data_IF_212715113132
#
_entry.id   IF_212715113132
#
_cell.length_a   1.000
_cell.length_b   1.000
_cell.length_c   1.000
_cell.angle_alpha   90.00
_cell.angle_beta   90.00
_cell.angle_gamma   90.00
#
_symmetry.space_group_name_H-M   'P 1'
#
loop_
_entity.id
_entity.type
_entity.pdbx_description
1 polymer ?
#
# COMPACT_ATOMS: atom_id res chain seq x y z
N UNK A 1 4.08 -1.42 30.36
CA UNK A 1 4.41 -2.51 29.10
C UNK A 1 5.18 -2.31 28.25
N UNK A 2 6.66 -2.50 27.99
CA UNK A 2 7.93 -2.34 27.02
C UNK A 2 7.20 -2.21 25.33
N UNK A 3 6.99 -1.30 24.70
CA UNK A 3 7.19 -1.29 23.64
C UNK A 3 7.65 -1.94 22.90
N UNK A 4 8.97 -2.85 23.60
CA UNK A 4 9.92 -3.44 22.26
C UNK A 4 9.62 -4.62 21.52
N UNK A 5 8.47 -5.83 22.20
CA UNK A 5 8.40 -6.53 21.13
C UNK A 5 7.43 -6.24 19.74
N UNK A 6 6.83 -4.91 19.64
CA UNK A 6 6.51 -4.20 19.04
C UNK A 6 7.26 -3.98 18.31
N UNK A 7 8.10 -3.20 18.02
CA UNK A 7 9.78 -2.91 17.22
C UNK A 7 10.48 -3.84 16.90
N UNK A 8 10.28 -4.86 17.65
CA UNK A 8 11.11 -5.97 16.99
C UNK A 8 10.40 -6.54 15.86
N UNK A 9 9.11 -6.74 15.68
CA UNK A 9 8.10 -7.23 14.57
C UNK A 9 8.48 -6.36 13.14
N UNK A 10 8.56 -5.02 13.60
CA UNK A 10 8.78 -4.32 12.37
C UNK A 10 10.04 -4.19 11.89
N UNK A 11 10.97 -4.59 13.06
CA UNK A 11 12.62 -4.94 12.58
C UNK A 11 12.03 -5.99 11.94
N UNK A 12 12.02 -7.16 12.04
CA UNK A 12 11.93 -8.47 11.55
C UNK A 12 11.38 -8.41 10.42
N UNK A 13 10.30 -7.95 10.24
CA UNK A 13 9.47 -7.62 8.82
C UNK A 13 10.36 -6.59 8.19
N UNK A 14 11.47 -5.70 8.33
CA UNK A 14 11.89 -4.79 7.23
C UNK A 14 13.63 -5.80 7.25
N UNK A 15 13.63 -6.45 7.94
CA UNK A 15 14.93 -7.31 7.57
C UNK A 15 14.61 -8.74 6.68
N UNK A 16 13.31 -9.15 7.15
CA UNK A 16 12.93 -10.44 6.04
C UNK A 16 13.02 -9.47 4.46
N UNK A 17 12.19 -7.96 4.49
CA UNK A 17 12.45 -7.47 3.19
C UNK A 17 13.35 -6.89 2.78
N UNK A 18 14.23 -6.16 3.71
CA UNK A 18 15.71 -6.19 2.78
C UNK A 18 16.41 -7.64 2.14
N UNK A 19 16.12 -8.44 3.14
CA UNK A 19 16.84 -9.75 2.92
C UNK A 19 16.25 -10.22 1.31
N UNK A 20 14.95 -10.17 1.00
CA UNK A 20 14.10 -10.77 0.11
C UNK A 20 14.65 -9.78 -1.37
N UNK A 21 14.92 -8.53 -0.98
CA UNK A 21 15.30 -7.97 -2.01
C UNK A 21 16.89 -8.09 -2.62
N UNK A 22 17.77 -8.58 -1.58
CA UNK A 22 18.71 -8.71 -1.97
C UNK A 22 19.10 -9.97 -2.86
N UNK A 23 17.91 -10.90 -2.73
CA UNK A 23 17.75 -12.22 -2.88
C UNK A 23 17.22 -12.40 -4.54
N UNK A 24 18.69 -11.90 -5.45
CA UNK A 24 17.80 -12.33 -7.24
C UNK A 24 18.08 -13.49 -7.51
N UNK A 25 18.08 -14.80 -6.85
CA UNK A 25 18.09 -16.20 -6.94
C UNK A 25 16.98 -17.16 -6.84
N UNK A 26 15.96 -17.26 -8.12
CA UNK A 26 14.53 -17.92 -7.86
C UNK A 26 15.22 -19.14 -6.83
N UNK A 27 15.65 -19.59 -6.84
CA UNK A 27 15.55 -20.72 -5.64
C UNK A 27 15.78 -20.30 -4.00
N UNK A 28 16.44 -19.18 -3.72
CA UNK A 28 16.83 -18.28 -2.54
C UNK A 28 15.28 -17.80 -2.28
N UNK A 29 14.71 -17.13 -3.58
CA UNK A 29 13.35 -16.12 -3.15
C UNK A 29 12.31 -17.30 -3.01
N UNK A 30 12.17 -18.62 -3.13
CA UNK A 30 11.25 -19.33 -2.59
C UNK A 30 11.84 -20.40 -1.72
N UNK A 31 12.89 -20.05 -1.19
CA UNK A 31 13.11 -20.50 0.30
C UNK A 31 12.58 -19.46 1.28
N UNK A 32 12.96 -18.44 0.88
CA UNK A 32 12.11 -17.39 1.88
C UNK A 32 10.52 -16.72 2.09
N UNK A 33 9.86 -17.17 0.58
CA UNK A 33 8.62 -17.56 0.55
C UNK A 33 8.23 -18.63 1.32
N UNK A 34 9.10 -19.70 1.25
CA UNK A 34 8.14 -20.88 2.52
C UNK A 34 8.54 -20.59 3.62
N UNK A 35 9.90 -19.62 3.89
CA UNK A 35 10.09 -19.32 5.54
C UNK A 35 9.12 -18.08 5.72
N UNK A 36 8.37 -17.65 5.10
CA UNK A 36 7.13 -16.90 5.55
C UNK A 36 6.16 -17.42 5.44
N UNK A 37 5.56 -18.30 4.86
CA UNK A 37 4.40 -19.29 4.68
C UNK A 37 4.24 -20.18 5.91
N UNK A 38 5.96 -20.58 6.72
CA UNK A 38 5.97 -21.25 7.60
C UNK A 38 5.94 -20.61 8.77
N UNK A 39 6.75 -19.98 8.91
CA UNK A 39 6.89 -18.15 9.92
C UNK A 39 5.73 -17.71 10.64
N UNK A 40 5.27 -17.21 9.59
CA UNK A 40 3.53 -16.36 10.00
C UNK A 40 2.40 -17.14 11.01
N UNK A 41 2.56 -18.56 10.69
CA UNK A 41 1.45 -19.23 11.53
C UNK A 41 2.25 -19.83 12.47
N UNK A 42 3.43 -20.32 12.56
CA UNK A 42 4.34 -20.18 13.64
C UNK A 42 4.25 -19.43 14.75
N UNK A 43 4.21 -17.65 14.34
CA UNK A 43 4.55 -16.92 15.23
C UNK A 43 2.71 -16.45 15.81
N UNK A 44 1.62 -17.17 14.99
CA UNK A 44 0.47 -16.92 15.44
C UNK A 44 0.20 -18.13 16.38
N UNK A 45 0.94 -18.94 16.20
CA UNK A 45 0.22 -20.20 17.34
C UNK A 45 1.26 -20.13 18.66
N UNK A 46 1.98 -19.37 19.06
CA UNK A 46 2.93 -19.15 20.08
C UNK A 46 2.48 -17.78 20.44
N UNK A 47 1.15 -17.14 19.97
CA UNK A 47 0.42 -16.25 20.70
C UNK A 47 1.06 -14.83 20.76
N UNK A 48 2.81 -15.06 20.15
CA UNK A 48 3.12 -13.39 20.25
C UNK A 48 2.41 -11.88 19.32
N UNK A 49 1.87 -12.65 18.16
CA UNK A 49 0.76 -11.86 17.60
C UNK A 49 0.05 -11.01 18.50
N UNK A 50 -0.41 -11.61 19.45
CA UNK A 50 -1.46 -10.89 20.43
C UNK A 50 -0.61 -10.33 21.70
N UNK A 51 0.67 -10.48 21.36
CA UNK A 51 1.44 -9.39 22.44
C UNK A 51 2.31 -8.57 21.67
N UNK A 52 2.22 -8.79 20.29
CA UNK A 52 2.92 -7.60 19.92
C UNK A 52 1.99 -6.39 19.17
N UNK A 53 0.40 -7.24 18.88
CA UNK A 53 -0.65 -6.09 18.84
C UNK A 53 -0.83 -5.24 20.02
N UNK A 54 -0.95 -5.79 21.48
CA UNK A 54 -1.60 -4.86 22.82
C UNK A 54 -0.18 -4.32 22.65
N UNK A 55 0.90 -4.04 22.45
CA UNK A 55 2.22 -3.29 22.35
C UNK A 55 1.85 -2.05 21.67
N UNK A 56 1.97 -2.32 20.20
CA UNK A 56 1.61 -1.61 19.28
C UNK A 56 0.58 -0.72 19.65
N UNK A 57 -0.42 -1.15 20.15
CA UNK A 57 -2.06 -0.04 20.65
C UNK A 57 -1.23 0.66 21.65
N UNK A 58 -0.34 0.01 22.40
CA UNK A 58 0.00 0.51 23.84
C UNK A 58 0.67 2.16 23.67
N UNK A 59 1.27 2.18 22.24
CA UNK A 59 2.65 3.19 21.71
C UNK A 59 2.29 3.32 20.58
N UNK A 60 1.26 4.26 20.05
CA UNK A 60 1.17 4.51 18.73
C UNK A 60 1.68 5.13 18.19
N UNK A 61 2.51 5.83 19.02
CA UNK A 61 3.37 7.17 18.24
C UNK A 61 5.00 6.13 17.70
N UNK A 62 5.44 5.79 18.55
CA UNK A 62 6.64 4.55 18.35
C UNK A 62 6.45 3.45 17.18
N UNK A 63 4.97 2.70 17.40
CA UNK A 63 4.72 2.21 15.93
C UNK A 63 5.20 2.55 14.80
N UNK A 64 4.34 4.22 14.95
CA UNK A 64 4.15 4.92 13.64
C UNK A 64 5.72 5.10 13.22
N UNK A 65 6.46 6.34 13.92
CA UNK A 65 7.96 6.31 13.95
C UNK A 65 8.72 5.21 13.58
N UNK A 66 8.78 4.23 14.19
CA UNK A 66 9.43 3.17 13.69
C UNK A 66 8.83 1.95 12.37
N UNK A 67 7.53 2.19 12.14
CA UNK A 67 7.43 1.91 10.42
C UNK A 67 8.20 3.02 9.39
N UNK A 68 7.95 4.23 9.88
CA UNK A 68 8.61 5.01 8.75
C UNK A 68 10.08 4.79 9.08
N UNK A 69 10.89 5.13 10.32
CA UNK A 69 12.47 4.72 10.00
C UNK A 69 12.72 3.47 9.31
N UNK A 70 12.02 2.03 9.26
CA UNK A 70 12.28 0.88 8.64
C UNK A 70 11.59 1.08 7.34
N UNK A 71 11.08 1.91 6.47
CA UNK A 71 10.68 2.10 5.01
C UNK A 71 11.73 3.06 4.55
N UNK A 72 12.38 4.06 5.65
CA UNK A 72 12.97 5.01 4.98
C UNK A 72 14.88 4.30 5.17
N UNK A 73 14.87 3.52 5.98
CA UNK A 73 16.31 2.78 5.92
C UNK A 73 16.27 1.46 4.47
N UNK A 74 15.06 0.80 4.67
CA UNK A 74 15.52 0.37 3.37
C UNK A 74 15.23 1.07 2.16
N UNK A 75 14.60 2.11 1.72
CA UNK A 75 14.92 3.08 0.72
C UNK A 75 16.05 3.84 0.67
N UNK A 76 17.06 4.09 2.04
CA UNK A 76 18.18 4.71 2.09
C UNK A 76 19.39 3.12 1.34
N UNK A 77 19.38 2.24 1.83
CA UNK A 77 19.94 0.38 1.44
C UNK A 77 19.89 0.32 0.33
N UNK A 78 18.85 0.67 -0.90
CA UNK A 78 19.00 -0.07 -1.69
C UNK A 78 18.33 1.16 -3.01
N UNK A 79 19.11 2.75 -2.44
CA UNK A 79 18.97 3.51 -3.65
C UNK A 79 19.62 3.78 -4.60
N UNK A 80 20.55 2.79 -4.95
CA UNK A 80 21.13 3.04 -6.21
C UNK A 80 20.65 1.16 -6.82
N UNK A 81 20.18 0.92 -6.31
CA UNK A 81 19.14 -0.47 -7.41
C UNK A 81 17.79 0.05 -8.16
N UNK A 82 17.66 0.65 -9.53
CA UNK A 82 16.84 0.93 -9.93
C UNK A 82 15.73 -0.45 -9.91
N UNK A 83 15.69 -1.49 -10.32
CA UNK A 83 15.12 -2.19 -10.10
C UNK A 83 13.89 -2.80 -9.00
N UNK A 84 15.01 -2.72 -7.77
CA UNK A 84 14.52 -2.41 -5.96
C UNK A 84 13.23 -1.52 -6.01
N UNK A 85 14.46 0.41 -6.43
CA UNK A 85 13.22 1.19 -6.38
C UNK A 85 11.82 1.11 -6.72
N UNK A 86 11.68 0.49 -8.09
CA UNK A 86 10.34 0.57 -9.13
C UNK A 86 9.54 -0.74 -7.94
N UNK A 87 10.34 -1.55 -7.93
CA UNK A 87 9.63 -2.51 -7.08
C UNK A 87 8.55 -2.40 -5.84
N UNK A 88 10.02 -1.41 -4.90
CA UNK A 88 9.32 -0.92 -3.43
C UNK A 88 8.01 0.34 -3.91
N UNK A 89 8.48 1.12 -5.00
CA UNK A 89 7.19 2.21 -5.77
C UNK A 89 6.13 0.95 -5.78
N UNK A 90 6.27 0.15 -6.55
CA UNK A 90 4.88 -0.83 -7.23
C UNK A 90 4.51 -1.43 -6.17
N UNK A 91 4.93 -1.60 -4.51
CA UNK A 91 4.50 -2.26 -3.33
C UNK A 91 3.79 -1.21 -2.74
N UNK A 92 4.52 -0.17 -2.76
CA UNK A 92 3.32 1.32 -2.19
C UNK A 92 2.26 1.78 -2.77
N UNK A 93 2.61 1.77 -4.34
CA UNK A 93 1.61 2.03 -5.24
C UNK A 93 -0.35 1.55 -4.65
N UNK A 94 0.48 -0.06 -4.44
CA UNK A 94 -0.89 -1.07 -4.78
C UNK A 94 -1.50 -0.64 -3.06
N UNK A 95 -0.51 -0.73 -2.09
CA UNK A 95 -0.60 -0.85 -0.34
C UNK A 95 -1.53 0.61 -0.31
N UNK A 96 -1.19 1.69 -0.85
CA UNK A 96 -2.09 3.00 -0.70
C UNK A 96 -3.31 2.68 -2.04
N UNK A 97 -3.82 1.50 -2.81
CA UNK A 97 -4.63 1.53 -3.32
C UNK A 97 -5.70 0.64 -2.43
N UNK A 98 -5.17 -0.70 -1.83
CA UNK A 98 -5.40 -1.41 -0.95
C UNK A 98 -6.12 -0.54 0.30
N UNK A 99 -5.51 0.38 0.86
CA UNK A 99 -6.19 1.54 1.97
C UNK A 99 -7.52 1.70 1.48
N UNK A 100 -7.24 2.59 0.17
CA UNK A 100 -8.71 3.02 -0.35
C UNK A 100 -9.99 2.32 -0.30
N UNK A 101 -9.64 1.24 -0.76
CA UNK A 101 -10.30 -0.07 -0.69
C UNK A 101 -10.83 -0.23 0.78
N UNK A 102 -10.09 -0.76 2.03
CA UNK A 102 -10.75 -0.93 2.62
C UNK A 102 -11.62 0.34 3.22
N UNK A 103 -11.11 2.00 3.10
CA UNK A 103 -12.06 2.79 3.08
C UNK A 103 -13.60 2.52 2.74
N UNK A 104 -13.46 2.39 1.15
CA UNK A 104 -14.52 2.06 0.91
C UNK A 104 -15.55 1.06 0.91
N UNK A 105 -14.80 -0.26 1.43
CA UNK A 105 -15.47 -1.43 1.19
C UNK A 105 -15.61 -1.94 2.67
N UNK A 106 -14.58 -1.39 3.64
CA UNK A 106 -14.60 -1.94 5.30
C UNK A 106 -15.53 -0.66 6.00
N UNK A 107 -15.74 0.32 5.27
CA UNK A 107 -15.90 1.66 6.73
C UNK A 107 -17.35 2.01 5.69
N UNK A 108 -17.34 2.35 4.21
CA UNK A 108 -18.38 3.36 3.68
C UNK A 108 -19.82 2.01 3.31
N UNK A 109 -18.82 0.93 3.50
CA UNK A 109 -19.98 -0.09 2.66
C UNK A 109 -20.00 -0.52 1.19
N UNK A 110 -19.45 0.70 0.45
CA UNK A 110 -19.56 0.48 -0.99
C UNK A 110 -18.58 0.18 -1.65
N UNK A 111 -19.40 -0.88 -2.71
CA UNK A 111 -18.34 -1.51 -3.84
C UNK A 111 -17.49 -0.74 -5.26
N UNK A 112 -17.02 -0.42 -4.77
CA UNK A 112 -15.80 0.08 -5.98
C UNK A 112 -14.98 -0.69 -6.94
N UNK A 113 -15.01 -1.14 -8.44
CA UNK A 113 -14.26 -1.24 -8.94
C UNK A 113 -13.64 -0.30 -10.21
N UNK A 114 -13.72 0.89 -9.22
CA UNK A 114 -12.84 1.93 -10.33
C UNK A 114 -11.42 2.14 -10.33
N UNK A 115 -11.05 1.31 -9.18
CA UNK A 115 -10.02 1.55 -8.09
C UNK A 115 -8.61 1.78 -9.42
N UNK A 116 -8.45 0.92 -10.64
CA UNK A 116 -7.63 1.47 -11.56
C UNK A 116 -7.31 2.29 -12.03
N UNK A 117 -8.90 3.05 -12.92
CA UNK A 117 -8.99 4.40 -12.42
C UNK A 117 -8.32 5.21 -12.31
N UNK A 118 -8.55 5.32 -11.20
CA UNK A 118 -8.18 6.57 -10.18
C UNK A 118 -6.52 6.53 -10.21
N UNK A 119 -6.25 5.30 -9.97
CA UNK A 119 -4.40 5.12 -10.35
C UNK A 119 -4.06 5.80 -11.28
N UNK A 120 -4.41 5.30 -12.81
CA UNK A 120 -4.93 6.08 -14.21
C UNK A 120 -4.45 7.25 -14.19
N UNK A 121 -5.20 8.12 -13.81
CA UNK A 121 -5.36 9.52 -13.35
C UNK A 121 -4.16 10.21 -12.90
N UNK A 122 -3.61 9.59 -11.57
CA UNK A 122 -2.57 9.81 -10.85
C UNK A 122 -1.31 9.54 -11.97
N UNK A 123 -1.16 8.57 -12.28
CA UNK A 123 0.29 7.99 -13.19
C UNK A 123 0.25 8.88 -14.28
N UNK A 124 -1.10 9.14 -15.15
CA UNK A 124 -1.14 9.94 -16.35
C UNK A 124 -0.32 11.12 -16.18
N UNK A 125 -1.68 11.79 -15.03
CA UNK A 125 -1.06 13.41 -14.43
C UNK A 125 0.67 13.42 -14.18
N UNK A 126 1.32 12.45 -13.55
CA UNK A 126 2.91 12.43 -13.22
C UNK A 126 3.58 12.36 -14.73
N UNK A 127 3.14 11.72 -15.30
CA UNK A 127 3.68 11.40 -16.83
C UNK A 127 4.30 12.90 -17.46
N UNK A 128 2.71 13.64 -17.44
CA UNK A 128 2.69 14.72 -17.91
C UNK A 128 3.41 16.21 -17.70
N UNK A 129 3.48 16.13 -16.02
CA UNK A 129 3.94 17.06 -15.05
C UNK A 129 5.43 16.63 -14.84
N UNK A 130 5.81 15.21 -14.38
CA UNK A 130 6.87 14.89 -14.01
C UNK A 130 8.41 16.04 -15.00
N UNK A 131 7.94 16.13 -16.00
CA UNK A 131 9.55 16.90 -16.47
C UNK A 131 9.64 17.97 -16.17
N UNK A 132 8.34 18.93 -15.96
CA UNK A 132 8.20 20.40 -15.98
C UNK A 132 7.92 20.76 -14.12
N UNK A 133 8.01 20.16 -13.76
CA UNK A 133 7.52 20.48 -12.19
C UNK A 133 8.02 19.94 -11.21
N UNK A 134 8.53 20.47 -9.62
CA UNK A 134 9.01 19.41 -8.37
C UNK A 134 8.64 18.15 -8.36
N UNK A 135 8.96 16.99 -7.90
CA UNK A 135 8.27 15.66 -7.98
C UNK A 135 6.85 15.96 -6.34
N UNK A 136 7.39 16.81 -5.89
CA UNK A 136 6.23 17.24 -4.69
C UNK A 136 4.97 17.79 -4.91
N UNK A 137 5.27 18.95 -5.90
CA UNK A 137 3.75 18.92 -6.53
C UNK A 137 3.05 18.45 -7.63
N UNK A 138 4.14 17.40 -8.45
CA UNK A 138 3.27 16.26 -9.18
C UNK A 138 2.40 15.61 -8.59
N UNK A 139 3.00 15.10 -7.01
CA UNK A 139 2.42 13.89 -6.45
C UNK A 139 0.75 14.73 -6.13
N UNK A 140 1.29 16.39 -5.59
CA UNK A 140 -0.17 16.94 -5.29
C UNK A 140 -1.07 16.91 -5.86
N UNK A 141 -1.00 17.45 -6.94
CA UNK A 141 -1.57 17.48 -8.46
C UNK A 141 -2.40 16.50 -9.03
N UNK A 142 -1.38 15.19 -9.15
CA UNK A 142 -1.82 13.67 -9.11
C UNK A 142 -3.41 13.37 -8.50
N UNK A 143 -2.56 13.20 -6.83
CA UNK A 143 -3.71 13.13 -6.34
C UNK A 143 -4.97 13.98 -6.24
N UNK A 144 -4.94 15.57 -6.56
CA UNK A 144 -6.02 16.09 -6.36
C UNK A 144 -7.13 15.79 -7.40
N UNK A 145 -6.30 15.48 -8.81
CA UNK A 145 -6.88 15.31 -10.03
C UNK A 145 -7.73 13.58 -9.92
N UNK A 146 -6.74 12.81 -8.99
CA UNK A 146 -7.63 11.81 -8.83
C UNK A 146 -8.56 11.88 -7.95
N UNK A 147 -8.77 12.44 -6.50
CA UNK A 147 -9.85 13.10 -6.33
C UNK A 147 -11.11 13.76 -6.67
N UNK A 148 -10.77 14.63 -7.12
CA UNK A 148 -11.49 15.23 -8.29
C UNK A 148 -12.64 14.64 -9.10
N UNK A 149 -12.10 13.64 -9.88
CA UNK A 149 -12.40 13.02 -10.89
C UNK A 149 -13.27 11.53 -9.97
N UNK A 150 -12.68 11.53 -8.68
CA UNK A 150 -13.64 10.23 -7.62
C UNK A 150 -14.40 11.18 -7.17
N UNK A 151 -15.03 12.23 -6.75
CA UNK A 151 -15.87 13.13 -6.11
C UNK A 151 -16.76 13.50 -7.67
N UNK A 152 -16.09 13.47 -8.67
CA UNK A 152 -17.44 13.35 -9.71
C UNK A 152 -18.22 12.46 -10.13
N UNK A 153 -17.72 10.89 -9.84
CA UNK A 153 -18.20 9.95 -9.62
C UNK A 153 -19.00 9.26 -8.96
N UNK A 154 -18.91 10.04 -7.91
CA UNK A 154 -19.58 9.70 -6.57
C UNK A 154 -20.97 10.36 -6.44
N UNK A 155 -20.99 11.75 -7.27
CA UNK A 155 -22.38 12.06 -7.10
C UNK A 155 -23.56 11.50 -8.01
N UNK A 156 -23.03 10.53 -9.20
CA UNK A 156 -24.42 9.56 -9.68
C UNK A 156 -24.27 8.06 -9.03
N UNK A 157 -23.41 7.82 -8.37
CA UNK A 157 -23.32 6.69 -6.88
C UNK A 157 -24.52 7.29 -5.60
N UNK A 158 -24.20 8.25 -5.31
CA UNK A 158 -24.93 8.72 -3.85
C UNK A 158 -26.51 8.87 -5.03
N UNK A 159 -26.86 8.70 -6.08
CA UNK A 159 -28.40 8.97 -6.25
C UNK A 159 -28.86 7.44 -6.44
N UNK A 160 -28.17 6.26 -6.81
CA UNK A 160 -28.31 5.00 -6.72
C UNK A 160 -28.40 4.20 -5.65
N UNK A 161 -29.06 3.26 -5.71
CA UNK A 161 -29.14 2.05 -4.28
C UNK A 161 -28.40 0.58 -4.53
N UNK A 162 -27.25 0.28 -3.95
CA UNK A 162 -26.52 -0.88 -3.63
C UNK A 162 -26.30 -1.20 -5.53
N UNK A 163 -26.89 -2.32 -5.60
CA UNK A 163 -26.04 -2.94 -7.02
C UNK A 163 -25.50 -2.02 -8.05
N UNK A 164 -26.64 -0.53 -8.27
CA UNK A 164 -26.36 0.04 -9.27
C UNK A 164 -24.85 0.95 -8.65
N UNK A 165 -24.49 0.90 -7.78
CA UNK A 165 -23.37 1.31 -7.70
C UNK A 165 -22.21 1.18 -8.35
N UNK A 166 -22.30 -0.37 -7.86
CA UNK A 166 -21.18 -1.26 -8.13
C UNK A 166 -21.31 -1.37 -9.90
N UNK A 167 -22.57 -1.49 -10.61
CA UNK A 167 -22.22 -1.19 -11.82
C UNK A 167 -21.68 -0.02 -12.13
N UNK A 168 -21.73 1.34 -12.19
CA UNK A 168 -21.22 2.25 -12.68
C UNK A 168 -19.63 2.52 -12.55
N UNK A 169 -19.31 1.74 -10.89
CA UNK A 169 -17.67 1.73 -11.15
C UNK A 169 -17.60 0.98 -12.03
N UNK A 170 -17.96 -0.44 -12.29
CA UNK A 170 -17.53 -1.18 -13.70
C UNK A 170 -17.21 -0.49 -15.37
N UNK A 171 -18.43 -0.14 -15.21
CA UNK A 171 -18.80 0.76 -16.60
C UNK A 171 -17.41 2.18 -16.64
N UNK A 172 -17.28 2.66 -15.68
CA UNK A 172 -16.00 3.77 -15.45
C UNK A 172 -14.64 2.93 -15.96
N UNK A 173 -14.62 1.43 -15.11
CA UNK A 173 -13.16 0.86 -15.04
C UNK A 173 -13.17 0.45 -16.62
N UNK A 174 -14.42 0.29 -17.35
CA UNK A 174 -14.07 -0.01 -18.48
C UNK A 174 -13.99 0.85 -19.74
N UNK A 175 -14.81 2.19 -19.62
CA UNK A 175 -14.57 3.32 -19.59
C UNK A 175 -12.85 3.35 -20.10
N UNK A 176 -12.10 3.70 -19.52
CA UNK A 176 -10.69 3.97 -19.13
C UNK A 176 -9.79 2.60 -19.74
N UNK A 177 -10.34 1.27 -20.15
CA UNK A 177 -9.55 0.17 -20.75
C UNK A 177 -9.60 0.40 -22.26
N UNK A 178 -10.62 1.20 -22.74
CA UNK A 178 -11.18 0.84 -23.98
C UNK A 178 -10.71 2.69 -24.63
#
# INVERSE_FOLDING_TARGET
>A
MSALPGIALIAAMALYAAFFLHVESQAQVLGLVALALVGVPVLARVGWIARTAVSLEAHPLAARSASVAALAMIIALFHDQHFVMLMLASVLLYSVACLGLTVQFGYAGVVNFAGAAFLGVGGYTSAILGPHVPHALVLLTGGLLAALVGSILILPILRTRGHYAALITVAFGILFRT
#
